data_IF_824236083632
#
_entry.id   IF_824236083632
#
_cell.length_a   1.000
_cell.length_b   1.000
_cell.length_c   1.000
_cell.angle_alpha   90.00
_cell.angle_beta   90.00
_cell.angle_gamma   90.00
#
_symmetry.space_group_name_H-M   'P 1'
#
loop_
_entity.id
_entity.type
_entity.pdbx_description
1 polymer ?
#
# COMPACT_ATOMS: atom_id res chain seq x y z
N UNK A 1 -9.42 16.20 -10.85
CA UNK A 1 -8.98 15.29 -10.39
C UNK A 1 -10.02 15.24 -9.40
N UNK A 2 -10.52 14.25 -8.80
CA UNK A 2 -11.31 14.58 -7.72
C UNK A 2 -11.09 13.94 -6.62
N UNK A 3 -11.11 14.15 -5.31
CA UNK A 3 -11.15 13.40 -3.75
C UNK A 3 -12.28 12.41 -3.89
N UNK A 4 -11.49 11.20 -4.08
CA UNK A 4 -12.55 10.07 -4.36
C UNK A 4 -13.48 9.90 -2.71
N UNK A 5 -12.69 9.94 -2.21
CA UNK A 5 -13.84 9.90 -0.42
C UNK A 5 -15.15 10.89 -0.49
N UNK A 6 -14.99 11.94 -1.75
CA UNK A 6 -16.18 12.80 -1.59
C UNK A 6 -17.24 12.57 -3.00
N UNK A 7 -17.09 11.45 -3.37
CA UNK A 7 -17.85 11.18 -4.62
C UNK A 7 -18.41 9.87 -4.56
N UNK A 8 -19.19 9.64 -4.63
CA UNK A 8 -19.97 8.38 -5.20
C UNK A 8 -19.47 7.57 -5.96
N UNK A 9 -18.97 6.71 -6.10
CA UNK A 9 -18.38 5.85 -7.17
C UNK A 9 -19.78 5.30 -7.76
N UNK A 10 -19.58 5.65 -9.50
CA UNK A 10 -20.24 4.73 -10.51
C UNK A 10 -20.06 3.21 -10.02
N UNK A 11 -20.64 2.51 -10.50
CA UNK A 11 -21.11 0.69 -10.46
C UNK A 11 -20.09 0.08 -11.02
N UNK A 12 -19.60 0.57 -12.37
CA UNK A 12 -18.04 0.32 -12.93
C UNK A 12 -16.86 1.26 -12.66
N UNK A 13 -16.54 1.94 -11.94
CA UNK A 13 -15.75 3.03 -11.62
C UNK A 13 -14.56 1.85 -10.49
N UNK A 14 -13.10 2.27 -11.02
CA UNK A 14 -12.45 1.34 -10.69
C UNK A 14 -11.82 2.25 -9.72
N UNK A 15 -11.56 1.78 -8.33
CA UNK A 15 -11.39 2.66 -6.80
C UNK A 15 -9.50 2.53 -6.77
N UNK A 16 -8.87 3.19 -7.83
CA UNK A 16 -7.47 3.71 -7.84
C UNK A 16 -6.90 3.99 -6.51
N UNK A 17 -7.23 3.41 -5.08
CA UNK A 17 -6.67 4.71 -4.04
C UNK A 17 -6.42 3.54 -2.71
N UNK A 18 -6.21 2.24 -3.45
CA UNK A 18 -5.60 1.30 -2.72
C UNK A 18 -4.03 0.97 -3.59
N UNK A 19 -3.41 0.83 -2.26
CA UNK A 19 -2.32 0.72 -2.65
C UNK A 19 -1.21 -0.18 -1.86
N UNK A 20 -0.14 -0.62 -2.40
CA UNK A 20 0.84 -1.36 -2.09
C UNK A 20 1.83 -0.12 -1.35
N UNK A 21 2.39 -0.32 -0.22
CA UNK A 21 3.73 -0.07 0.40
C UNK A 21 4.55 -0.53 1.24
N UNK A 22 5.42 0.30 1.31
CA UNK A 22 6.41 -0.25 2.52
C UNK A 22 7.03 0.51 3.04
N UNK A 23 7.20 0.04 4.88
CA UNK A 23 8.17 0.43 5.66
C UNK A 23 8.49 -0.05 6.36
N UNK A 24 9.82 0.42 7.26
CA UNK A 24 10.69 -0.16 8.62
C UNK A 24 9.59 -0.57 9.78
N UNK A 25 9.42 -1.74 10.32
CA UNK A 25 9.12 -2.25 11.00
C UNK A 25 9.59 -2.67 12.57
N UNK A 26 9.66 -1.95 13.66
CA UNK A 26 10.57 -2.64 14.59
C UNK A 26 10.16 -4.25 15.52
N UNK A 27 10.60 -5.30 14.50
CA UNK A 27 11.19 -6.49 14.98
C UNK A 27 10.34 -6.67 16.41
N UNK A 28 10.68 -5.55 17.80
CA UNK A 28 10.89 -6.18 18.97
C UNK A 28 9.90 -5.04 19.65
N UNK A 29 9.22 -4.32 18.79
CA UNK A 29 8.16 -3.29 18.95
C UNK A 29 7.48 -3.46 20.51
N UNK A 30 7.20 -5.10 20.92
CA UNK A 30 6.72 -5.14 21.98
C UNK A 30 7.65 -5.46 23.45
N UNK A 31 8.90 -5.43 22.95
CA UNK A 31 9.98 -5.73 24.07
C UNK A 31 10.50 -4.59 24.48
N UNK A 32 9.96 -3.44 25.44
CA UNK A 32 10.39 -1.84 25.76
C UNK A 32 11.92 -1.55 26.06
N UNK A 33 12.77 -3.11 26.22
CA UNK A 33 14.16 -2.66 26.76
C UNK A 33 15.29 -2.88 25.61
N UNK A 34 14.54 -3.41 24.68
CA UNK A 34 15.39 -4.32 23.56
C UNK A 34 15.75 -3.06 22.51
N UNK A 35 16.99 -2.52 22.02
CA UNK A 35 17.59 -1.95 20.88
C UNK A 35 16.55 -2.09 19.85
N UNK A 36 16.01 -1.20 19.22
CA UNK A 36 15.01 -1.52 18.24
C UNK A 36 16.17 -2.52 16.90
N UNK A 37 15.43 -2.73 15.85
CA UNK A 37 15.56 -3.75 14.88
C UNK A 37 14.73 -4.02 14.32
N UNK A 38 14.67 -2.98 13.01
CA UNK A 38 14.27 -2.82 11.77
C UNK A 38 14.30 -3.76 10.75
N UNK A 39 12.54 -4.24 10.23
CA UNK A 39 12.94 -4.83 9.05
C UNK A 39 11.74 -4.30 7.96
N UNK A 40 12.35 -4.33 6.81
CA UNK A 40 11.29 -3.50 5.50
C UNK A 40 10.04 -4.85 5.42
N UNK A 41 8.97 -4.13 5.85
CA UNK A 41 7.49 -4.72 5.74
C UNK A 41 6.42 -3.78 3.88
N UNK A 42 6.22 -5.32 3.39
CA UNK A 42 4.93 -5.03 2.91
C UNK A 42 3.52 -4.85 3.54
N UNK A 43 2.96 -3.70 3.32
CA UNK A 43 1.33 -3.62 4.00
C UNK A 43 0.67 -3.11 2.36
N UNK A 44 -0.54 -3.11 2.04
CA UNK A 44 -1.85 -2.77 1.79
C UNK A 44 -2.77 -1.80 2.94
N UNK A 45 -3.36 -0.72 2.03
CA UNK A 45 -4.27 0.18 2.08
C UNK A 45 -4.94 1.12 1.48
N UNK A 46 -5.86 1.97 1.85
CA UNK A 46 -6.29 2.25 1.18
C UNK A 46 -5.62 4.19 1.64
N UNK A 47 -5.39 4.41 0.39
CA UNK A 47 -4.62 6.15 0.67
C UNK A 47 -6.28 7.12 0.83
N UNK A 48 -5.98 7.99 1.60
CA UNK A 48 -7.05 8.81 2.33
C UNK A 48 -6.84 10.05 1.79
N UNK A 49 -5.73 10.67 1.92
CA UNK A 49 -5.31 12.10 1.58
C UNK A 49 -3.58 11.99 1.95
N UNK A 50 -3.32 13.26 0.45
CA UNK A 50 -2.14 13.23 0.58
C UNK A 50 -1.92 14.77 1.08
N UNK A 51 -0.87 15.33 2.09
CA UNK A 51 -0.45 15.76 2.42
C UNK A 51 0.80 16.94 1.85
N UNK A 52 0.87 17.97 1.38
CA UNK A 52 2.28 18.57 0.97
C UNK A 52 2.26 19.50 2.07
N UNK A 53 3.32 19.54 2.62
CA UNK A 53 4.24 20.03 3.82
C UNK A 53 5.40 20.83 3.23
N UNK A 54 5.33 22.22 3.25
CA UNK A 54 6.26 23.16 2.39
C UNK A 54 6.89 23.57 3.75
N UNK A 55 7.76 23.65 3.88
CA UNK A 55 9.10 23.90 5.23
C UNK A 55 9.95 25.08 4.63
N UNK A 56 9.86 26.30 5.21
CA UNK A 56 11.04 27.21 5.00
C UNK A 56 12.76 26.50 5.35
N UNK A 57 13.58 27.16 4.89
CA UNK A 57 14.92 27.30 5.32
C UNK A 57 14.86 27.68 6.93
N UNK A 58 15.24 27.00 7.65
CA UNK A 58 15.37 26.31 9.22
C UNK A 58 16.69 25.97 9.49
N UNK A 59 17.23 26.91 10.82
CA UNK A 59 18.44 26.40 10.93
C UNK A 59 18.28 25.55 11.96
N UNK A 60 17.95 25.69 12.68
CA UNK A 60 16.97 24.29 14.20
C UNK A 60 17.10 23.42 13.88
N UNK A 61 16.06 23.62 12.57
CA UNK A 61 15.85 22.25 12.21
C UNK A 61 16.43 21.46 10.98
N UNK A 62 17.80 22.24 11.40
CA UNK A 62 18.58 21.45 9.57
C UNK A 62 17.99 21.37 8.59
N UNK A 63 17.58 22.50 8.04
CA UNK A 63 16.89 22.25 6.73
C UNK A 63 17.54 24.22 6.16
N UNK A 64 18.38 23.63 5.38
CA UNK A 64 19.06 24.61 4.61
C UNK A 64 18.46 25.39 3.60
N UNK A 65 17.85 25.01 2.65
CA UNK A 65 16.81 25.62 1.86
C UNK A 65 15.33 25.16 1.82
N UNK A 66 14.26 25.60 1.71
CA UNK A 66 12.96 25.54 1.47
C UNK A 66 12.80 24.07 0.86
N UNK A 67 12.13 23.31 1.76
CA UNK A 67 12.00 21.55 1.56
C UNK A 67 10.46 21.30 1.09
N UNK A 68 10.14 20.45 0.48
CA UNK A 68 8.52 20.31 0.55
C UNK A 68 8.73 18.88 0.67
N UNK A 69 7.92 17.95 1.90
CA UNK A 69 7.91 17.23 1.88
C UNK A 69 6.13 16.43 1.55
N UNK A 70 5.39 15.38 1.20
CA UNK A 70 4.34 15.10 0.82
C UNK A 70 4.38 13.69 1.56
N UNK A 71 3.20 14.05 2.39
CA UNK A 71 3.34 12.70 3.27
C UNK A 71 1.91 12.00 2.75
N UNK A 72 1.76 11.24 2.74
CA UNK A 72 0.54 10.18 2.70
C UNK A 72 -0.41 9.75 3.62
N UNK A 73 -1.47 9.80 3.68
CA UNK A 73 -2.05 9.00 5.28
C UNK A 73 -3.33 7.65 4.30
N UNK A 74 -2.72 6.48 4.95
CA UNK A 74 -3.54 5.26 4.51
C UNK A 74 -3.98 4.48 5.31
N UNK A 75 -5.03 4.05 5.48
CA UNK A 75 -6.30 3.28 6.24
C UNK A 75 -5.63 1.76 5.82
N UNK A 76 -4.60 1.28 6.97
CA UNK A 76 -4.31 0.04 7.04
C UNK A 76 -5.32 -1.14 6.26
N UNK A 77 -5.06 -2.06 5.36
CA UNK A 77 -5.98 -3.58 5.60
C UNK A 77 -5.34 -4.90 6.23
N UNK A 78 -6.43 -5.22 6.78
CA UNK A 78 -5.73 -6.21 8.09
C UNK A 78 -5.65 -7.15 7.69
N UNK A 79 -4.49 -7.78 6.84
CA UNK A 79 -4.44 -8.97 5.68
C UNK A 79 -4.41 -9.93 6.75
N UNK A 80 -5.82 -11.11 6.53
CA UNK A 80 -5.77 -11.77 7.01
C UNK A 80 -5.37 -13.52 6.25
N UNK A 81 -5.32 -13.77 5.57
CA UNK A 81 -4.34 -14.67 4.99
C UNK A 81 -4.16 -14.68 3.10
N UNK A 82 -2.97 -14.98 2.94
CA UNK A 82 -2.42 -14.80 1.70
C UNK A 82 -2.16 -16.28 1.05
N UNK A 83 -2.41 -16.17 -0.24
CA UNK A 83 -1.97 -17.43 -1.13
C UNK A 83 0.03 -16.70 -1.57
N UNK A 84 0.69 -17.66 -1.33
CA UNK A 84 2.09 -17.02 -1.60
C UNK A 84 2.55 -17.31 -3.07
N UNK A 85 1.55 -18.67 -3.96
CA UNK A 85 1.74 -18.54 -4.90
C UNK A 85 1.07 -17.89 -6.56
N UNK A 86 0.04 -17.09 -5.57
CA UNK A 86 -0.43 -16.12 -6.75
C UNK A 86 -0.04 -14.58 -6.36
N UNK A 87 0.31 -14.05 -5.24
CA UNK A 87 0.88 -13.15 -4.38
C UNK A 87 -0.93 -12.68 -4.07
N UNK A 88 -1.48 -12.91 -3.75
CA UNK A 88 -3.01 -12.59 -2.88
C UNK A 88 -3.18 -12.63 -2.10
N UNK A 89 -3.51 -11.57 -1.78
CA UNK A 89 -3.96 -11.48 -0.32
C UNK A 89 -5.03 -10.88 0.14
N UNK A 90 -6.15 -11.76 1.31
CA UNK A 90 -7.04 -11.03 1.21
C UNK A 90 -7.70 -10.01 2.85
N UNK A 91 -8.17 -9.42 2.71
CA UNK A 91 -8.82 -8.22 4.09
C UNK A 91 -10.46 -8.67 4.02
N UNK A 92 -11.02 -8.42 5.08
CA UNK A 92 -12.24 -8.22 5.47
C UNK A 92 -12.65 -6.45 5.99
N UNK A 93 -11.37 -6.59 6.90
CA UNK A 93 -11.33 -5.01 8.08
C UNK A 93 -9.97 -4.30 7.39
N UNK A 94 -10.22 -2.74 7.57
CA UNK A 94 -9.58 -1.65 7.48
C UNK A 94 -9.14 -1.41 9.15
N UNK A 95 -7.14 -1.44 9.12
CA UNK A 95 -7.24 -0.92 10.09
C UNK A 95 -6.74 0.45 10.81
N UNK A 96 -5.52 0.41 11.31
CA UNK A 96 -5.02 1.78 12.12
C UNK A 96 -5.05 2.53 11.09
N UNK A 97 -4.24 4.08 10.87
CA UNK A 97 -4.16 5.43 9.83
C UNK A 97 -2.36 4.92 10.18
N UNK A 98 -1.83 4.48 9.12
CA UNK A 98 -0.51 5.25 8.87
C UNK A 98 -0.53 6.67 8.28
N UNK A 99 0.66 7.26 8.82
CA UNK A 99 1.20 8.67 7.49
C UNK A 99 2.61 8.40 7.44
N UNK A 100 2.91 8.62 6.28
CA UNK A 100 4.20 7.98 5.82
C UNK A 100 4.53 9.31 4.74
N UNK A 101 5.81 8.70 4.39
CA UNK A 101 6.25 9.39 3.08
C UNK A 101 5.88 9.26 2.39
N UNK A 102 5.68 9.69 0.86
CA UNK A 102 4.59 9.25 -0.33
C UNK A 102 5.69 8.38 -1.31
N UNK A 103 6.91 8.52 -0.83
CA UNK A 103 7.96 7.70 -1.11
C UNK A 103 7.72 5.17 -0.78
N UNK A 104 7.47 6.23 0.23
CA UNK A 104 6.72 4.51 1.06
C UNK A 104 5.53 3.96 -0.02
N UNK A 105 4.55 4.39 -1.21
CA UNK A 105 4.03 3.81 -1.62
C UNK A 105 4.57 2.76 -3.48
N UNK A 106 4.48 2.10 -3.50
CA UNK A 106 5.08 1.24 -4.38
C UNK A 106 4.25 0.64 -5.65
N UNK A 107 2.62 0.77 -5.27
CA UNK A 107 1.82 0.53 -6.72
C UNK A 107 0.33 0.43 -6.08
N UNK A 108 -0.32 1.00 -7.75
CA UNK A 108 -1.54 0.88 -6.87
C UNK A 108 -2.05 -0.35 -6.98
N UNK A 109 -2.85 -0.86 -6.00
CA UNK A 109 -3.49 -2.14 -5.69
C UNK A 109 -4.75 -2.50 -6.46
N UNK A 110 -5.33 -3.48 -7.38
CA UNK A 110 -6.66 -3.82 -7.48
C UNK A 110 -7.12 -4.39 -6.27
N UNK A 111 -8.24 -4.28 -6.22
CA UNK A 111 -9.48 -5.08 -5.33
C UNK A 111 -10.42 -5.70 -6.21
N UNK A 112 -10.96 -7.43 -5.12
CA UNK A 112 -11.63 -7.83 -6.10
C UNK A 112 -12.91 -8.39 -5.07
N UNK A 113 -14.19 -8.11 -4.36
CA UNK A 113 -14.95 -8.45 -3.51
C UNK A 113 -14.92 -10.10 -3.76
N UNK A 114 -14.83 -10.46 -2.51
CA UNK A 114 -15.43 -12.29 -2.36
C UNK A 114 -16.31 -12.62 -1.37
N UNK A 115 -16.56 -13.99 -1.39
CA UNK A 115 -16.93 -14.24 -0.40
C UNK A 115 -17.09 -13.51 1.21
N UNK A 116 -18.10 -13.94 2.05
CA UNK A 116 -17.74 -13.39 3.58
C UNK A 116 -17.78 -11.80 3.86
N UNK A 117 -17.86 -11.24 2.66
CA UNK A 117 -17.60 -9.74 2.93
C UNK A 117 -15.91 -9.01 2.36
N UNK A 118 -15.22 -10.23 2.29
CA UNK A 118 -13.66 -9.96 2.09
C UNK A 118 -13.55 -9.74 1.25
N UNK A 119 -12.49 -9.32 0.73
CA UNK A 119 -11.89 -8.49 -0.86
C UNK A 119 -10.21 -9.34 -0.27
N UNK A 120 -10.11 -9.46 -1.91
CA UNK A 120 -8.67 -10.63 -2.51
C UNK A 120 -7.88 -8.89 -3.41
N UNK A 121 -6.82 -8.68 -2.65
CA UNK A 121 -6.13 -7.40 -3.28
C UNK A 121 -4.62 -8.25 -4.15
N UNK A 122 -5.00 -7.42 -5.23
CA UNK A 122 -4.40 -7.93 -6.39
C UNK A 122 -3.32 -6.89 -7.28
N UNK A 123 -1.93 -7.21 -6.94
CA UNK A 123 -0.79 -6.58 -7.57
C UNK A 123 -0.91 -7.33 -9.08
N UNK A 124 -0.33 -6.17 -9.89
CA UNK A 124 -0.46 -6.41 -10.80
C UNK A 124 0.96 -5.96 -11.88
N UNK A 125 1.86 -5.56 -10.02
CA UNK A 125 3.51 -5.43 -11.04
C UNK A 125 4.20 -6.56 -10.82
N UNK A 126 3.75 -7.63 -10.41
CA UNK A 126 4.74 -9.05 -10.55
C UNK A 126 4.46 -10.07 -11.86
N UNK A 127 5.09 -11.08 -11.67
CA UNK A 127 5.06 -11.59 -12.90
C UNK A 127 4.10 -12.23 -13.66
N UNK A 128 2.82 -12.14 -12.98
CA UNK A 128 1.55 -12.85 -12.92
C UNK A 128 0.74 -12.08 -13.91
N UNK A 129 1.43 -10.63 -13.95
CA UNK A 129 0.70 -9.68 -14.79
C UNK A 129 0.50 -9.57 -16.21
N UNK A 130 1.31 -10.45 -16.87
CA UNK A 130 1.65 -10.68 -18.20
C UNK A 130 1.23 -12.13 -18.06
N UNK A 131 0.18 -12.55 -19.44
CA UNK A 131 -0.24 -13.43 -19.97
C UNK A 131 0.16 -13.57 -21.11
N UNK A 132 1.53 -14.99 -21.35
CA UNK A 132 2.17 -15.17 -22.41
C UNK A 132 1.70 -16.97 -22.23
N UNK A 133 1.90 -16.58 -24.49
CA UNK A 133 1.18 -18.11 -24.90
C UNK A 133 2.81 -18.86 -25.00
N UNK A 134 1.80 -20.42 -24.27
CA UNK A 134 2.75 -21.54 -24.64
C UNK A 134 2.69 -22.85 -25.86
N UNK A 135 3.12 -22.16 -26.63
CA UNK A 135 2.87 -22.93 -28.09
C UNK A 135 2.94 -24.73 -27.50
N UNK A 136 1.83 -25.83 -27.42
CA UNK A 136 2.11 -27.12 -27.21
C UNK A 136 3.27 -27.71 -27.73
N UNK A 137 4.35 -28.35 -27.02
CA UNK A 137 5.13 -29.20 -27.80
C UNK A 137 4.87 -30.44 -28.15
N UNK A 138 4.64 -30.38 -29.33
CA UNK A 138 4.62 -31.99 -29.68
C UNK A 138 5.25 -33.34 -29.38
N UNK A 139 4.85 -33.70 -28.62
CA UNK A 139 5.62 -35.41 -28.14
C UNK A 139 5.32 -35.99 -29.25
N UNK A 140 6.69 -35.96 -29.95
CA UNK A 140 6.81 -37.03 -31.09
C UNK A 140 7.06 -38.34 -30.24
#
# INVERSE_FOLDING_TARGET
MHAAGVIKPAQDSCDATFVRYETLVDKYACQKKRQPEYEMKTFYGQLQHIFVVSLPSDADLHIPEPTVHILASIKTCKVERSNATLDIHYYSKVGGLDILDITCIQCVVGRIPCANNSWAIIDRSGDLARAFYVPETGDE
#
